data_IF_717599901972
#
_entry.id   IF_717599901972
#
_cell.length_a   1.000
_cell.length_b   1.000
_cell.length_c   1.000
_cell.angle_alpha   90.00
_cell.angle_beta   90.00
_cell.angle_gamma   90.00
#
_symmetry.space_group_name_H-M   'P 1'
#
loop_
_entity.id
_entity.type
_entity.pdbx_description
1 polymer ?
#
# COMPACT_ATOMS: atom_id res chain seq x y z
N UNK A 1 -37.55 23.72 -31.08
CA UNK A 1 -38.17 23.06 -29.63
C UNK A 1 -37.34 22.05 -29.15
N UNK A 2 -37.42 21.11 -29.82
CA UNK A 2 -36.80 19.85 -29.49
C UNK A 2 -35.11 19.73 -29.79
N UNK A 3 -35.05 20.08 -30.40
CA UNK A 3 -33.18 20.04 -31.07
C UNK A 3 -32.50 20.59 -29.92
N UNK A 4 -32.97 21.76 -29.08
CA UNK A 4 -32.48 22.12 -27.81
C UNK A 4 -32.24 21.21 -27.07
N UNK A 5 -33.76 20.76 -26.60
CA UNK A 5 -33.80 19.70 -25.76
C UNK A 5 -33.03 18.68 -25.49
N UNK A 6 -32.51 18.43 -26.68
CA UNK A 6 -31.76 17.15 -26.95
C UNK A 6 -30.55 17.58 -26.83
N UNK A 7 -29.50 18.75 -26.96
CA UNK A 7 -28.92 18.94 -26.89
C UNK A 7 -28.20 19.52 -25.71
N UNK A 8 -29.47 19.77 -24.83
CA UNK A 8 -29.04 20.53 -23.29
C UNK A 8 -29.18 19.05 -22.25
N UNK A 9 -29.90 17.99 -22.67
CA UNK A 9 -30.22 16.45 -22.41
C UNK A 9 -28.88 15.97 -22.45
N UNK A 10 -28.19 15.97 -23.69
CA UNK A 10 -26.29 15.29 -24.79
C UNK A 10 -25.26 16.29 -23.15
N UNK A 11 -25.36 17.69 -23.15
CA UNK A 11 -24.75 18.21 -22.25
C UNK A 11 -24.58 17.53 -20.66
N UNK A 12 -26.09 17.21 -19.89
CA UNK A 12 -26.12 16.83 -19.21
C UNK A 12 -25.64 15.71 -18.68
N UNK A 13 -25.87 14.80 -19.50
CA UNK A 13 -25.23 13.57 -20.07
C UNK A 13 -23.63 13.24 -19.87
N UNK A 14 -23.12 14.12 -21.04
CA UNK A 14 -21.70 14.58 -20.90
C UNK A 14 -21.22 14.72 -19.05
N UNK A 15 -22.00 15.86 -18.66
CA UNK A 15 -21.60 16.39 -16.96
C UNK A 15 -21.60 15.19 -16.06
N UNK A 16 -22.47 14.37 -16.49
CA UNK A 16 -23.05 13.52 -15.01
C UNK A 16 -21.76 12.15 -15.21
N UNK A 17 -21.09 12.07 -17.55
CA UNK A 17 -19.93 10.61 -17.02
C UNK A 17 -18.91 11.39 -16.83
N UNK A 18 -18.47 12.62 -16.79
CA UNK A 18 -17.05 13.15 -16.45
C UNK A 18 -17.22 13.45 -14.88
N UNK A 19 -18.23 13.47 -14.45
CA UNK A 19 -18.27 13.74 -12.86
C UNK A 19 -18.06 12.21 -11.93
N UNK A 20 -18.97 10.84 -12.81
CA UNK A 20 -18.26 9.56 -11.99
C UNK A 20 -17.01 9.20 -12.76
N UNK A 21 -16.08 9.98 -13.30
CA UNK A 21 -14.89 9.56 -13.64
C UNK A 21 -14.26 10.51 -12.75
N UNK A 22 -14.52 11.46 -12.56
CA UNK A 22 -13.32 12.23 -11.43
C UNK A 22 -13.74 11.51 -10.62
N UNK A 23 -14.76 11.33 -9.83
CA UNK A 23 -14.66 10.34 -8.73
C UNK A 23 -13.73 8.70 -8.43
N UNK A 24 -14.01 8.56 -9.92
CA UNK A 24 -12.93 7.40 -10.09
C UNK A 24 -11.48 7.87 -9.51
N UNK A 25 -10.95 8.62 -10.61
CA UNK A 25 -9.77 9.66 -10.27
C UNK A 25 -9.57 9.69 -8.53
N UNK A 26 -10.68 10.16 -7.68
CA UNK A 26 -10.46 10.36 -6.46
C UNK A 26 -10.10 9.29 -5.46
N UNK A 27 -11.38 7.93 -5.94
CA UNK A 27 -11.14 6.84 -5.57
C UNK A 27 -9.43 6.36 -5.96
N UNK A 28 -9.02 6.39 -6.82
CA UNK A 28 -7.23 5.86 -7.15
C UNK A 28 -6.56 6.62 -6.24
N UNK A 29 -6.57 8.05 -6.39
CA UNK A 29 -5.81 9.03 -5.43
C UNK A 29 -5.64 8.23 -4.18
N UNK A 30 -6.81 7.85 -3.37
CA UNK A 30 -7.15 7.52 -1.94
C UNK A 30 -6.49 6.13 -1.52
N UNK A 31 -6.94 5.22 -2.84
CA UNK A 31 -5.90 3.98 -3.09
C UNK A 31 -4.58 3.95 -2.57
N UNK A 32 -4.55 4.39 -3.86
CA UNK A 32 -2.77 4.55 -4.21
C UNK A 32 -1.78 5.39 -2.76
N UNK A 33 -2.87 6.20 -2.27
CA UNK A 33 -1.92 7.34 -1.20
C UNK A 33 -2.02 6.48 0.17
N UNK A 34 -2.67 5.44 0.42
CA UNK A 34 -3.01 4.20 1.74
C UNK A 34 -2.53 2.87 0.97
N UNK A 35 -2.38 2.35 -0.04
CA UNK A 35 -1.49 1.40 -0.46
C UNK A 35 -0.20 1.03 0.54
N UNK A 36 0.70 1.89 0.75
CA UNK A 36 1.93 1.99 1.24
C UNK A 36 2.24 3.01 2.25
N UNK A 37 2.62 2.54 3.17
CA UNK A 37 3.82 3.47 4.08
C UNK A 37 5.39 3.04 4.03
N UNK A 38 5.99 4.03 3.55
CA UNK A 38 7.23 3.80 3.69
C UNK A 38 8.10 4.40 4.25
N UNK A 39 9.04 4.52 4.92
CA UNK A 39 9.73 5.66 5.79
C UNK A 39 11.10 4.91 6.63
N UNK A 40 12.07 6.08 6.76
CA UNK A 40 13.33 5.99 7.30
C UNK A 40 13.46 6.62 9.04
N UNK A 41 13.67 6.02 9.94
CA UNK A 41 14.33 6.87 11.24
C UNK A 41 14.47 7.75 11.05
N UNK A 42 15.84 8.00 9.85
CA UNK A 42 16.65 9.20 10.08
C UNK A 42 15.80 10.08 8.84
N UNK A 43 14.48 9.99 8.33
CA UNK A 43 13.57 10.82 7.63
C UNK A 43 12.86 11.69 8.50
N UNK A 44 12.81 13.06 8.28
CA UNK A 44 12.22 13.74 8.89
C UNK A 44 10.64 14.04 8.53
N UNK A 45 9.77 14.18 8.68
CA UNK A 45 8.31 14.42 8.30
C UNK A 45 7.34 13.31 8.58
N UNK A 46 5.77 13.41 8.02
CA UNK A 46 5.06 12.11 7.88
C UNK A 46 5.01 11.65 6.54
N UNK A 47 5.61 10.01 6.94
CA UNK A 47 5.34 9.44 5.43
C UNK A 47 4.46 9.31 4.52
N UNK A 48 3.28 9.42 5.69
CA UNK A 48 1.88 9.40 4.57
C UNK A 48 1.53 10.67 4.19
N UNK A 49 1.34 11.59 4.58
CA UNK A 49 1.60 12.90 3.93
C UNK A 49 2.29 13.14 2.85
N UNK A 50 4.20 12.61 2.71
CA UNK A 50 4.24 12.61 1.54
C UNK A 50 3.61 11.78 0.13
N UNK A 51 3.26 10.76 0.58
CA UNK A 51 2.18 9.80 -0.27
C UNK A 51 1.19 10.49 -0.56
N UNK A 52 0.09 10.89 -0.20
CA UNK A 52 -0.96 11.85 -0.11
C UNK A 52 -0.35 13.03 -1.23
N UNK A 53 0.70 13.49 -1.22
CA UNK A 53 1.34 14.61 -1.79
C UNK A 53 1.41 14.21 -3.61
N UNK A 54 2.32 13.35 -3.03
CA UNK A 54 2.57 12.41 -4.43
C UNK A 54 1.28 12.47 -5.52
N UNK A 55 0.15 11.51 -4.74
CA UNK A 55 -0.91 11.24 -6.07
C UNK A 55 -1.74 12.68 -5.73
N UNK A 56 -1.72 13.48 -5.19
CA UNK A 56 -2.48 14.49 -5.33
C UNK A 56 -3.10 15.48 -6.37
N UNK A 57 -1.65 15.79 -7.29
CA UNK A 57 -1.37 16.32 -8.58
C UNK A 57 -1.37 15.32 -10.08
N UNK A 58 -1.48 14.06 -9.55
CA UNK A 58 -1.36 13.06 -10.91
C UNK A 58 -3.24 12.82 -11.68
N UNK A 59 -2.52 12.52 -12.71
CA UNK A 59 -3.95 12.45 -13.96
C UNK A 59 -4.36 11.09 -13.62
N UNK A 60 -5.71 10.93 -14.33
CA UNK A 60 -6.22 9.50 -14.18
C UNK A 60 -5.36 8.24 -14.89
N UNK A 61 -4.66 8.90 -15.57
CA UNK A 61 -4.20 8.10 -16.86
C UNK A 61 -2.99 7.38 -15.69
N UNK A 62 -1.91 8.54 -15.13
CA UNK A 62 -0.84 8.37 -14.00
C UNK A 62 -1.09 7.24 -13.05
N UNK A 63 -2.34 7.69 -12.30
CA UNK A 63 -2.84 6.59 -11.58
C UNK A 63 -3.35 5.37 -11.61
N UNK A 64 -4.43 5.12 -12.78
CA UNK A 64 -4.81 3.90 -13.36
C UNK A 64 -3.38 2.84 -13.87
N UNK A 65 -2.41 3.28 -14.78
CA UNK A 65 -0.81 2.74 -14.67
C UNK A 65 -0.45 2.46 -13.25
N UNK A 66 -0.43 3.10 -12.44
CA UNK A 66 -0.07 2.89 -10.91
C UNK A 66 -0.70 1.97 -10.21
N UNK A 67 -2.12 1.90 -10.53
CA UNK A 67 -3.14 1.09 -9.48
C UNK A 67 -2.90 -0.54 -10.24
N UNK A 68 -2.37 -0.35 -11.81
CA UNK A 68 -2.91 -1.52 -12.38
C UNK A 68 -1.55 -1.93 -11.99
N UNK A 69 -0.48 -1.99 -11.68
CA UNK A 69 0.95 -2.40 -11.53
C UNK A 69 0.68 -2.72 -9.80
N UNK A 70 0.12 -2.26 -9.55
CA UNK A 70 -0.05 -2.82 -8.07
C UNK A 70 -0.92 -4.54 -7.80
N UNK A 71 -2.18 -4.55 -8.19
CA UNK A 71 -2.84 -5.90 -8.50
C UNK A 71 -2.50 -6.41 -9.55
N UNK A 72 -1.21 -6.19 -10.47
CA UNK A 72 -1.01 -7.24 -11.42
C UNK A 72 -0.32 -7.90 -10.92
N UNK A 73 -0.57 -9.37 -10.91
CA UNK A 73 -0.57 -10.83 -10.23
C UNK A 73 1.10 -11.29 -10.69
N UNK A 74 1.81 -10.91 -11.38
CA UNK A 74 3.33 -10.72 -11.72
C UNK A 74 4.29 -9.85 -10.73
N UNK A 75 3.45 -8.71 -10.74
CA UNK A 75 4.30 -7.76 -9.69
C UNK A 75 5.30 -8.07 -8.49
N UNK A 76 6.09 -7.60 -8.83
CA UNK A 76 7.65 -8.37 -7.43
C UNK A 76 8.06 -6.67 -7.10
N UNK A 77 7.31 -6.87 -5.39
CA UNK A 77 8.17 -5.74 -4.91
C UNK A 77 9.47 -5.59 -4.70
N UNK A 78 10.58 -4.76 -4.88
CA UNK A 78 12.00 -4.63 -4.62
C UNK A 78 11.83 -4.68 -3.24
N UNK A 79 13.11 -5.21 -3.00
CA UNK A 79 13.80 -5.81 -1.83
C UNK A 79 13.98 -4.39 -1.31
N UNK A 80 13.70 -4.26 -0.16
CA UNK A 80 14.64 -3.40 0.56
C UNK A 80 15.73 -3.69 1.51
N UNK A 81 16.96 -3.61 0.90
CA UNK A 81 17.96 -3.61 1.88
C UNK A 81 18.49 -2.73 2.43
N UNK A 82 18.19 -1.56 2.26
CA UNK A 82 18.11 -0.27 3.45
C UNK A 82 18.31 -0.67 4.81
N UNK A 83 18.89 -0.99 5.98
CA UNK A 83 18.78 -1.35 7.35
C UNK A 83 17.75 -0.33 8.09
N UNK A 84 17.68 1.41 7.49
CA UNK A 84 17.09 2.02 8.37
C UNK A 84 15.79 2.30 7.73
N UNK A 85 15.54 1.73 6.86
CA UNK A 85 14.04 2.17 6.37
C UNK A 85 13.20 0.94 6.36
N UNK A 86 11.52 1.29 6.86
CA UNK A 86 10.71 0.20 7.16
C UNK A 86 9.68 0.35 5.99
N UNK A 87 8.93 -0.29 5.20
CA UNK A 87 8.27 -0.16 4.46
C UNK A 87 6.78 -1.45 4.96
N UNK A 88 5.23 -0.87 5.07
CA UNK A 88 4.08 -1.68 4.80
C UNK A 88 3.30 -1.51 3.12
N UNK A 89 2.92 -2.63 3.23
CA UNK A 89 2.81 -2.75 1.41
C UNK A 89 0.80 -3.39 1.80
N UNK A 90 -0.01 -2.67 1.49
CA UNK A 90 -1.13 -3.20 1.61
C UNK A 90 -1.66 -4.16 0.06
N UNK A 91 -1.89 -5.03 -0.73
CA UNK A 91 -2.37 -5.81 -1.64
C UNK A 91 -3.56 -6.60 -1.62
N UNK A 92 -4.29 -6.39 -2.71
CA UNK A 92 -5.59 -6.86 -3.01
C UNK A 92 -5.50 -7.52 -4.60
N UNK A 93 -4.27 -8.73 -4.07
CA UNK A 93 -4.74 -9.89 -5.43
C UNK A 93 -5.88 -10.58 -5.87
N UNK A 94 -5.16 -10.00 -7.23
CA UNK A 94 -7.01 -10.72 -8.35
C UNK A 94 -6.03 -11.66 -9.00
N UNK A 95 -7.13 -12.63 -10.19
CA UNK A 95 -6.67 -13.13 -11.13
C UNK A 95 -6.33 -12.50 -12.33
N UNK A 96 -5.84 -13.41 -12.91
CA UNK A 96 -5.67 -12.63 -14.38
C UNK A 96 -6.41 -12.26 -14.92
N UNK A 97 -7.42 -13.11 -15.15
CA UNK A 97 -8.58 -12.50 -16.49
C UNK A 97 -9.35 -10.94 -15.27
N UNK A 98 -9.75 -11.26 -14.12
CA UNK A 98 -9.74 -9.80 -13.56
C UNK A 98 -8.59 -8.81 -13.95
N UNK A 99 -7.50 -8.77 -13.90
CA UNK A 99 -6.52 -7.94 -14.82
C UNK A 99 -6.93 -7.61 -15.42
N UNK A 100 -7.10 -8.71 -16.51
CA UNK A 100 -6.91 -7.65 -17.82
C UNK A 100 -8.46 -7.19 -17.90
N UNK A 101 -9.61 -7.18 -17.31
CA UNK A 101 -10.91 -6.96 -17.43
C UNK A 101 -10.52 -5.16 -16.49
N UNK A 102 -9.69 -5.01 -15.30
CA UNK A 102 -9.45 -3.97 -14.61
C UNK A 102 -8.63 -2.92 -16.21
N UNK A 103 -7.64 -3.06 -16.64
CA UNK A 103 -7.02 -2.92 -17.66
C UNK A 103 -7.24 -2.25 -18.16
N UNK A 104 -8.48 -3.06 -19.72
CA UNK A 104 -9.27 -2.96 -20.45
C UNK A 104 -10.60 -2.02 -20.10
N UNK A 105 -10.53 -1.77 -18.75
CA UNK A 105 -11.99 -1.09 -18.19
C UNK A 105 -11.34 0.62 -17.81
N UNK A 106 -10.06 0.49 -17.10
CA UNK A 106 -9.64 1.98 -16.75
C UNK A 106 -8.74 2.50 -18.35
N UNK A 107 -7.91 1.52 -18.84
CA UNK A 107 -7.62 2.25 -20.61
C UNK A 107 -8.75 2.75 -21.06
N UNK A 108 -10.15 2.33 -20.97
CA UNK A 108 -11.41 2.66 -21.86
C UNK A 108 -11.29 4.08 -21.06
N UNK A 109 -11.67 4.11 -19.38
CA UNK A 109 -12.31 5.56 -19.04
C UNK A 109 -11.09 6.59 -19.32
N UNK A 110 -9.82 6.01 -19.64
CA UNK A 110 -9.00 7.11 -19.26
C UNK A 110 -8.71 7.81 -21.25
N UNK A 111 -9.54 7.22 -22.11
CA UNK A 111 -9.74 7.17 -23.25
C UNK A 111 -10.89 8.18 -23.46
N UNK A 112 -12.08 7.26 -22.89
CA UNK A 112 -13.13 8.16 -22.56
C UNK A 112 -13.01 9.88 -22.01
N UNK A 113 -12.41 9.92 -21.11
CA UNK A 113 -11.96 11.13 -20.32
C UNK A 113 -11.51 12.40 -21.49
N UNK A 114 -10.59 11.71 -22.39
CA UNK A 114 -9.80 12.33 -23.39
C UNK A 114 -10.54 13.02 -24.65
N UNK A 115 -11.49 12.09 -24.81
CA UNK A 115 -12.50 11.92 -25.69
C UNK A 115 -13.64 13.23 -25.43
N UNK A 116 -14.29 13.00 -24.16
CA UNK A 116 -15.48 13.99 -23.40
C UNK A 116 -14.58 15.22 -23.31
N UNK A 117 -13.89 15.52 -23.11
CA UNK A 117 -13.43 16.90 -22.80
C UNK A 117 -12.40 17.63 -23.59
N UNK A 118 -11.25 16.68 -24.82
CA UNK A 118 -10.84 17.28 -25.87
C UNK A 118 -11.26 16.88 -27.34
N UNK A 119 -12.03 15.97 -27.34
CA UNK A 119 -12.03 15.93 -29.09
C UNK A 119 -14.15 15.52 -29.19
N UNK A 120 -14.79 16.27 -27.95
CA UNK A 120 -16.47 15.77 -28.13
C UNK A 120 -16.95 17.03 -29.19
N UNK A 121 -15.94 17.94 -29.03
CA UNK A 121 -16.54 18.87 -30.19
C UNK A 121 -16.67 19.23 -31.54
N UNK A 122 -14.93 18.16 -32.15
CA UNK A 122 -15.21 17.31 -33.11
C UNK A 122 -15.55 16.42 -33.94
N UNK A 123 -16.47 15.89 -32.98
CA UNK A 123 -17.06 14.27 -32.89
C UNK A 123 -18.60 14.05 -32.84
N UNK A 124 -19.26 15.70 -32.56
CA UNK A 124 -20.73 15.93 -32.37
C UNK A 124 -21.18 16.85 -33.46
N UNK A 125 -22.37 16.65 -33.82
CA UNK A 125 -23.17 17.66 -34.43
C UNK A 125 -24.35 18.19 -34.07
N UNK A 126 -23.89 19.31 -33.71
CA UNK A 126 -24.88 19.88 -32.51
C UNK A 126 -25.98 20.38 -33.45
N UNK A 127 -26.21 21.03 -34.47
CA UNK A 127 -27.38 20.90 -35.10
C UNK A 127 -27.93 19.47 -36.12
N UNK A 128 -27.36 18.66 -35.76
CA UNK A 128 -28.25 17.37 -36.10
C UNK A 128 -28.99 16.60 -34.37
N UNK A 129 -30.04 16.36 -34.81
CA UNK A 129 -30.83 15.88 -33.71
C UNK A 129 -30.77 14.28 -33.38
N UNK A 130 -30.40 13.66 -34.26
CA UNK A 130 -29.83 12.32 -34.36
C UNK A 130 -28.30 12.46 -34.01
N UNK A 131 -27.38 13.13 -34.17
CA UNK A 131 -26.47 13.13 -33.30
C UNK A 131 -26.39 13.15 -32.42
N UNK A 132 -27.11 13.99 -31.49
CA UNK A 132 -27.49 14.34 -30.37
C UNK A 132 -28.01 13.09 -29.68
N UNK A 133 -28.52 12.65 -29.90
CA UNK A 133 -29.28 11.26 -29.26
C UNK A 133 -28.65 10.01 -29.56
N UNK A 134 -28.01 9.83 -30.55
CA UNK A 134 -26.60 8.68 -30.58
C UNK A 134 -25.85 8.59 -29.39
N UNK A 135 -25.17 9.88 -29.56
CA UNK A 135 -24.67 10.28 -28.58
C UNK A 135 -24.78 10.06 -27.19
N UNK A 136 -26.15 10.79 -27.03
CA UNK A 136 -26.82 10.47 -25.81
C UNK A 136 -26.88 9.48 -25.41
N UNK A 137 -27.44 8.46 -26.53
CA UNK A 137 -27.16 6.98 -25.92
C UNK A 137 -26.01 6.11 -25.61
N UNK A 138 -24.88 6.47 -26.22
CA UNK A 138 -23.45 6.11 -25.90
C UNK A 138 -23.16 6.34 -24.29
N UNK A 139 -23.37 7.69 -23.80
CA UNK A 139 -23.06 8.36 -22.72
C UNK A 139 -24.19 7.26 -21.68
N UNK A 140 -25.34 6.96 -21.77
CA UNK A 140 -25.90 5.81 -20.95
C UNK A 140 -25.48 4.71 -20.67
N UNK A 141 -25.16 3.93 -21.85
CA UNK A 141 -24.14 2.65 -21.55
C UNK A 141 -22.92 2.97 -21.38
N UNK A 142 -22.49 4.35 -21.33
CA UNK A 142 -20.43 4.42 -20.89
C UNK A 142 -20.93 5.04 -19.05
N UNK A 143 -22.24 4.92 -18.77
CA UNK A 143 -22.17 5.26 -17.47
C UNK A 143 -22.69 4.25 -16.48
N UNK A 144 -23.13 3.15 -17.56
CA UNK A 144 -23.16 2.08 -16.68
C UNK A 144 -22.06 1.25 -16.18
N UNK A 145 -21.06 1.33 -17.14
CA UNK A 145 -19.69 0.77 -17.11
C UNK A 145 -18.98 1.55 -15.96
N UNK A 146 -19.13 2.84 -16.58
CA UNK A 146 -18.56 3.69 -14.74
C UNK A 146 -19.02 3.41 -13.37
N UNK A 147 -20.38 3.44 -13.66
CA UNK A 147 -20.53 2.99 -11.99
C UNK A 147 -20.41 1.63 -11.41
N UNK A 148 -20.24 0.85 -11.94
CA UNK A 148 -19.62 -0.66 -11.77
C UNK A 148 -18.31 -0.29 -11.20
N UNK A 149 -17.55 0.15 -11.86
CA UNK A 149 -15.90 0.23 -11.59
C UNK A 149 -15.60 1.33 -10.61
N UNK A 150 -17.07 2.44 -10.18
CA UNK A 150 -16.81 2.90 -9.31
C UNK A 150 -16.73 2.69 -8.25
N UNK A 151 -18.39 1.98 -7.66
CA UNK A 151 -18.43 0.81 -7.16
C UNK A 151 -17.24 -0.04 -6.16
N UNK A 152 -16.80 -0.80 -7.29
CA UNK A 152 -15.56 -2.08 -7.03
C UNK A 152 -14.89 -1.02 -6.30
N UNK A 153 -14.17 -0.08 -6.96
CA UNK A 153 -12.52 1.21 -6.43
C UNK A 153 -13.20 1.32 -4.82
N UNK A 154 -14.83 1.84 -4.51
CA UNK A 154 -14.98 1.96 -2.83
C UNK A 154 -15.02 0.91 -2.38
N UNK A 155 -15.27 -0.36 -2.92
CA UNK A 155 -15.14 -1.41 -2.19
C UNK A 155 -13.75 -1.90 -1.83
N UNK A 156 -13.02 -1.85 -2.57
CA UNK A 156 -11.70 -2.03 -2.45
C UNK A 156 -10.90 -1.33 -1.89
N UNK A 157 -11.25 0.18 -1.87
CA UNK A 157 -10.92 1.20 -0.75
C UNK A 157 -11.17 1.15 1.07
N UNK A 158 -12.73 0.81 0.83
CA UNK A 158 -12.93 0.35 1.78
C UNK A 158 -11.90 -0.92 2.84
N UNK A 159 -12.01 -1.84 2.53
CA UNK A 159 -11.24 -3.28 2.66
C UNK A 159 -10.07 -2.52 2.83
N UNK A 160 -9.25 -1.73 1.83
CA UNK A 160 -7.87 -1.40 2.35
C UNK A 160 -7.85 -0.67 3.93
N UNK A 161 -9.05 0.09 3.88
CA UNK A 161 -8.56 1.16 4.74
C UNK A 161 -9.13 0.14 6.26
N UNK A 162 -10.41 -1.04 6.37
CA UNK A 162 -10.62 -1.69 7.59
C UNK A 162 -9.44 -2.90 7.69
N UNK A 163 -8.56 -2.79 6.95
CA UNK A 163 -7.17 -3.75 6.98
C UNK A 163 -6.51 -2.86 7.55
N UNK A 164 -5.93 -2.02 7.42
CA UNK A 164 -5.03 -1.08 7.59
C UNK A 164 -5.11 -0.57 9.33
N UNK A 165 -6.99 -0.56 9.50
CA UNK A 165 -7.27 0.09 10.83
C UNK A 165 -6.59 -1.36 11.89
N UNK A 166 -7.02 -2.68 11.07
CA UNK A 166 -7.08 -3.74 12.20
C UNK A 166 -5.49 -4.10 12.07
N UNK A 167 -4.72 -3.56 11.28
CA UNK A 167 -2.90 -4.12 11.35
C UNK A 167 -2.47 -2.98 12.39
N UNK A 168 -3.30 -1.54 11.87
CA UNK A 168 -2.84 -0.46 13.39
C UNK A 168 -3.47 -0.80 14.67
N UNK A 169 -3.87 -1.59 14.69
CA UNK A 169 -4.66 -1.52 16.11
C UNK A 169 -4.12 -3.12 16.99
N UNK A 170 -3.07 -4.02 15.81
CA UNK A 170 -2.41 -4.82 16.35
C UNK A 170 -1.44 -4.79 16.51
N UNK A 171 -0.59 -3.34 15.48
CA UNK A 171 0.82 -3.57 15.91
C UNK A 171 0.70 -2.69 17.16
N UNK A 172 -0.61 -2.00 17.62
CA UNK A 172 -0.70 -0.90 18.94
C UNK A 172 -0.67 -1.95 19.82
N UNK A 173 -1.25 -2.93 19.75
CA UNK A 173 -1.51 -3.71 21.34
C UNK A 173 0.02 -4.41 21.79
N UNK A 174 -0.50 -4.42 23.51
CA UNK A 174 0.41 -5.45 24.05
C UNK A 174 0.96 -6.59 23.74
N UNK A 175 -0.01 -6.77 22.83
CA UNK A 175 0.29 -8.89 22.82
C UNK A 175 1.26 -8.63 21.89
N UNK A 176 1.52 -7.61 20.78
CA UNK A 176 2.11 -7.42 19.73
C UNK A 176 3.48 -6.96 20.27
N UNK A 177 3.50 -5.64 21.14
CA UNK A 177 4.95 -5.30 21.72
C UNK A 177 5.70 -6.41 22.18
N UNK A 178 4.82 -7.41 23.13
CA UNK A 178 5.39 -8.13 23.73
C UNK A 178 6.12 -9.24 23.01
N UNK A 179 5.18 -9.75 21.91
CA UNK A 179 5.90 -10.65 20.92
C UNK A 179 7.27 -10.28 20.19
N UNK A 180 7.41 -8.64 19.79
CA UNK A 180 8.12 -8.42 18.96
C UNK A 180 9.22 -7.94 19.90
N UNK A 181 8.90 -7.26 21.04
CA UNK A 181 10.56 -7.50 21.81
C UNK A 181 10.86 -8.68 22.04
N UNK A 182 10.48 -9.78 22.55
CA UNK A 182 10.70 -11.29 22.65
C UNK A 182 11.58 -11.82 21.42
N UNK A 183 10.83 -11.49 19.94
CA UNK A 183 11.63 -11.84 18.56
C UNK A 183 12.75 -11.05 18.84
N UNK A 184 13.09 -10.04 19.23
CA UNK A 184 14.02 -8.96 18.74
C UNK A 184 15.31 -9.53 19.86
N UNK A 185 14.74 -9.98 21.15
CA UNK A 185 15.69 -10.61 21.69
C UNK A 185 16.12 -11.64 21.51
N UNK A 186 15.47 -12.67 21.04
CA UNK A 186 15.79 -13.75 20.96
C UNK A 186 16.57 -14.30 19.15
N UNK A 187 16.48 -12.66 18.09
CA UNK A 187 17.03 -12.68 17.21
C UNK A 187 18.49 -11.90 17.43
N UNK A 188 19.26 -11.81 18.68
CA UNK A 188 20.27 -11.20 19.06
C UNK A 188 21.42 -12.05 18.93
N UNK A 189 22.24 -12.19 18.16
CA UNK A 189 23.85 -12.87 18.50
C UNK A 189 23.83 -13.75 19.94
N UNK A 190 24.17 -12.24 20.91
CA UNK A 190 24.45 -13.25 22.05
C UNK A 190 23.54 -14.17 22.50
N UNK A 191 22.32 -13.68 22.49
CA UNK A 191 20.96 -14.35 23.24
C UNK A 191 20.79 -16.42 22.36
N UNK A 192 21.30 -15.76 21.28
CA UNK A 192 21.33 -16.94 20.46
C UNK A 192 22.34 -17.99 20.94
N UNK A 193 23.74 -17.59 21.18
CA UNK A 193 24.31 -18.11 21.56
C UNK A 193 24.66 -18.67 22.79
N UNK A 194 23.87 -18.03 23.98
CA UNK A 194 23.66 -18.00 25.30
C UNK A 194 22.19 -19.13 25.61
N UNK A 195 21.36 -19.71 24.43
CA UNK A 195 20.59 -20.34 24.33
C UNK A 195 21.05 -21.66 24.11
N UNK A 196 21.95 -21.89 22.77
CA UNK A 196 22.72 -23.03 22.25
C UNK A 196 23.75 -23.23 23.30
N UNK A 197 24.62 -22.72 24.04
CA UNK A 197 25.50 -22.84 25.25
C UNK A 197 24.70 -23.78 26.38
N UNK A 198 23.42 -22.87 26.74
CA UNK A 198 22.70 -23.52 27.88
C UNK A 198 22.17 -24.83 27.38
N UNK A 199 21.75 -25.34 26.23
CA UNK A 199 21.11 -26.34 25.43
C UNK A 199 22.33 -27.61 25.75
N UNK A 200 23.51 -27.19 25.20
CA UNK A 200 24.46 -28.24 25.72
C UNK A 200 24.85 -28.19 26.53
N UNK A 201 25.39 -27.25 27.60
CA UNK A 201 25.97 -27.74 28.71
C UNK A 201 25.43 -27.25 30.17
N UNK A 202 24.02 -27.52 30.00
CA UNK A 202 23.38 -27.05 31.29
C UNK A 202 22.67 -28.47 32.32
N UNK A 203 22.94 -29.61 31.25
CA UNK A 203 22.98 -31.26 31.85
C UNK A 203 21.34 -31.30 32.37
N UNK A 204 21.19 -32.04 33.08
CA UNK A 204 19.91 -32.59 34.03
C UNK A 204 19.59 -31.81 34.91
N UNK A 205 20.55 -30.65 35.18
CA UNK A 205 20.55 -29.54 36.39
C UNK A 205 19.65 -28.33 35.68
N UNK A 206 20.08 -28.07 34.59
CA UNK A 206 19.19 -26.83 34.38
C UNK A 206 19.75 -25.75 34.41
N UNK A 207 20.89 -25.53 35.43
CA UNK A 207 21.88 -23.88 35.69
C UNK A 207 23.09 -24.09 35.03
N UNK A 208 23.41 -23.07 35.13
CA UNK A 208 24.89 -23.07 34.51
C UNK A 208 25.45 -21.55 35.32
N UNK A 209 27.32 -22.01 35.39
CA UNK A 209 27.39 -20.79 36.31
C UNK A 209 27.70 -19.96 34.83
N UNK A 210 27.54 -18.50 35.16
CA UNK A 210 27.65 -16.99 34.90
C UNK A 210 28.99 -16.62 34.22
N UNK A 211 30.09 -17.26 34.68
CA UNK A 211 31.20 -17.13 34.52
C UNK A 211 32.02 -17.98 33.59
N UNK A 212 31.24 -19.21 33.06
CA UNK A 212 31.49 -20.01 31.90
C UNK A 212 30.92 -19.67 30.59
N UNK A 213 29.64 -19.06 30.85
CA UNK A 213 28.91 -18.51 29.43
C UNK A 213 29.56 -17.06 28.90
N UNK A 214 29.86 -16.04 29.70
CA UNK A 214 30.82 -15.54 29.83
C UNK A 214 32.22 -15.37 29.15
N UNK A 215 32.87 -16.84 29.51
CA UNK A 215 33.79 -16.96 28.71
C UNK A 215 34.06 -17.44 27.26
N UNK A 216 32.79 -18.19 27.44
CA UNK A 216 32.45 -19.13 26.18
C UNK A 216 32.11 -17.85 24.99
N UNK A 217 31.37 -16.95 25.58
CA UNK A 217 30.77 -16.00 24.46
C UNK A 217 31.57 -14.92 24.56
N UNK A 218 32.78 -14.42 24.95
CA UNK A 218 34.15 -13.90 24.57
C UNK A 218 34.62 -14.63 23.45
N UNK A 219 34.72 -16.25 23.20
CA UNK A 219 35.19 -16.61 22.48
C UNK A 219 34.55 -16.77 21.04
N UNK A 220 33.29 -16.72 21.15
CA UNK A 220 32.60 -17.04 19.64
C UNK A 220 31.54 -15.92 19.22
N UNK A 221 31.36 -14.96 20.16
CA UNK A 221 31.02 -13.20 19.76
C UNK A 221 31.70 -12.49 20.57
N UNK A 222 32.93 -11.98 20.16
CA UNK A 222 33.68 -10.97 21.02
C UNK A 222 33.40 -9.82 20.91
N UNK A 223 32.63 -9.62 19.24
CA UNK A 223 32.41 -8.15 19.12
C UNK A 223 31.13 -7.92 19.26
N UNK A 224 29.84 -8.36 20.36
CA UNK A 224 28.89 -8.47 20.67
C UNK A 224 29.30 -8.25 22.30
N UNK A 225 30.14 -9.00 22.59
CA UNK A 225 30.67 -8.48 23.79
C UNK A 225 31.27 -7.52 24.21
N UNK A 226 32.02 -6.69 23.55
CA UNK A 226 32.94 -5.32 22.87
C UNK A 226 31.57 -4.77 22.88
N UNK A 227 30.87 -4.63 22.07
CA UNK A 227 29.33 -3.65 21.70
C UNK A 227 28.23 -3.57 23.27
N UNK A 228 28.36 -4.55 23.94
CA UNK A 228 27.64 -4.39 24.91
C UNK A 228 26.74 -2.74 25.89
N UNK A 229 28.10 -1.85 25.88
CA UNK A 229 27.87 -0.82 26.54
C UNK A 229 27.17 0.18 25.93
N UNK A 230 27.53 -0.22 24.28
CA UNK A 230 27.12 0.79 23.17
C UNK A 230 25.49 0.42 22.81
N UNK A 231 25.04 -0.91 23.22
CA UNK A 231 24.32 -0.92 22.85
C UNK A 231 23.02 -1.64 24.05
N UNK A 232 23.45 -1.86 24.99
CA UNK A 232 22.17 -2.40 25.92
C UNK A 232 22.82 -1.23 27.80
N UNK A 233 23.71 -0.32 27.34
CA UNK A 233 24.51 0.50 28.83
C UNK A 233 25.07 -0.36 29.79
N UNK A 234 25.29 -1.65 29.01
CA UNK A 234 25.89 -2.12 30.57
C UNK A 234 27.45 -2.50 29.83
N UNK A 235 28.50 -2.53 31.13
CA UNK A 235 30.08 -3.17 30.50
C UNK A 235 30.25 -4.23 30.25
N UNK A 236 29.16 -5.41 31.44
CA UNK A 236 29.54 -6.56 31.01
C UNK A 236 28.23 -7.49 30.87
N UNK A 237 28.21 -8.59 30.86
CA UNK A 237 27.33 -9.69 30.65
C UNK A 237 26.64 -10.03 31.89
N UNK A 238 27.47 -10.01 33.15
CA UNK A 238 26.97 -9.45 34.76
C UNK A 238 26.20 -8.74 35.39
N UNK A 239 25.96 -7.66 34.31
CA UNK A 239 25.43 -6.48 34.62
C UNK A 239 24.15 -6.22 33.95
N UNK A 240 24.08 -6.93 33.00
CA UNK A 240 23.13 -7.22 31.79
C UNK A 240 22.25 -8.19 32.31
N UNK A 241 22.38 -9.54 32.85
CA UNK A 241 21.93 -10.59 33.50
C UNK A 241 21.42 -10.31 34.97
N UNK A 242 21.61 -9.23 35.50
CA UNK A 242 21.36 -8.81 36.61
C UNK A 242 19.84 -7.90 36.85
#
# INVERSE_FOLDING_TARGET
MELKTAVDEMFRKVGRNLYIIQQVEMMLKAYLSHSSICGSMSEAGDPQQRQLDRFALQTMGGLATQYLCLIDPGYKYPENNSPDKFSVQFEIKVDSNTFMRKESTLTQMVADRNALTHHLIDQVDLESMDSCLALGCQLDAQRELLVVELNDLKINARHLFETRSAVAETLASDAFRYAFEQSWILSSPLVQQLIGFSTTEAGQVGWLKLGKAANFLNKTVPEEIKSLKARYGFSTLIELMR
#
